data_IF_805605302447
#
_entry.id   IF_805605302447
#
_cell.length_a   1.000
_cell.length_b   1.000
_cell.length_c   1.000
_cell.angle_alpha   90.00
_cell.angle_beta   90.00
_cell.angle_gamma   90.00
#
_symmetry.space_group_name_H-M   'P 1'
#
loop_
_entity.id
_entity.type
_entity.pdbx_description
1 polymer ?
#
# COMPACT_ATOMS: atom_id res chain seq x y z
N UNK A 1 8.63 8.02 -9.05
CA UNK A 1 7.21 8.32 -9.53
C UNK A 1 6.25 7.18 -8.43
N UNK A 2 5.83 7.70 -7.54
CA UNK A 2 4.92 7.36 -6.93
C UNK A 2 3.23 6.94 -7.19
N UNK A 3 3.12 5.31 -7.10
CA UNK A 3 1.02 5.12 -7.90
C UNK A 3 0.61 4.85 -6.92
N UNK A 4 -0.30 5.19 -5.94
CA UNK A 4 -1.28 4.82 -4.84
C UNK A 4 -2.37 3.73 -5.84
N UNK A 5 -3.07 2.79 -5.14
CA UNK A 5 -4.05 2.07 -5.47
C UNK A 5 -4.92 2.24 -4.51
N UNK A 6 -6.71 2.78 -4.67
CA UNK A 6 -7.43 2.73 -3.71
C UNK A 6 -8.98 2.47 -4.18
N UNK A 7 -9.91 1.98 -3.39
CA UNK A 7 -11.18 1.37 -4.10
C UNK A 7 -11.98 0.80 -3.23
N UNK A 8 -13.04 0.63 -3.45
CA UNK A 8 -13.69 -0.18 -2.42
C UNK A 8 -13.47 -1.85 -2.60
N UNK A 9 -13.40 -2.75 -1.28
CA UNK A 9 -13.29 -3.94 -1.12
C UNK A 9 -13.68 -4.93 -2.37
N UNK A 10 -13.07 -5.74 -2.76
CA UNK A 10 -13.46 -6.78 -3.99
C UNK A 10 -13.27 -6.55 -5.63
N UNK A 11 -13.01 -5.21 -5.62
CA UNK A 11 -12.86 -4.16 -6.66
C UNK A 11 -11.98 -4.98 -8.01
N UNK A 12 -10.93 -5.47 -7.29
CA UNK A 12 -9.80 -5.79 -7.84
C UNK A 12 -8.47 -4.93 -8.20
N UNK A 13 -8.41 -4.19 -6.84
CA UNK A 13 -7.14 -3.15 -6.71
C UNK A 13 -5.87 -4.18 -6.93
N UNK A 14 -5.91 -4.70 -6.21
CA UNK A 14 -4.25 -5.61 -6.12
C UNK A 14 -3.70 -6.54 -7.75
N UNK A 15 -5.21 -6.91 -8.12
CA UNK A 15 -4.97 -7.38 -9.46
C UNK A 15 -4.41 -6.20 -10.87
N UNK A 16 -5.37 -5.25 -10.57
CA UNK A 16 -4.93 -3.77 -11.00
C UNK A 16 -3.05 -3.30 -11.23
N UNK A 17 -2.87 -3.58 -9.95
CA UNK A 17 -1.85 -3.24 -9.35
C UNK A 17 -0.65 -3.96 -10.26
N UNK A 18 -0.62 -5.60 -10.00
CA UNK A 18 0.13 -6.74 -10.46
C UNK A 18 0.27 -6.28 -11.79
N UNK A 19 -0.81 -5.98 -12.85
CA UNK A 19 -1.10 -5.73 -14.35
C UNK A 19 -0.38 -4.21 -14.37
N UNK A 20 -0.09 -3.73 -13.88
CA UNK A 20 0.28 -2.35 -14.19
C UNK A 20 1.62 -2.61 -13.60
N UNK A 21 2.64 -3.16 -12.81
CA UNK A 21 3.81 -4.03 -12.66
C UNK A 21 4.22 -4.33 -13.50
N UNK A 22 3.62 -5.12 -14.20
CA UNK A 22 4.40 -6.32 -15.43
C UNK A 22 4.09 -5.21 -16.23
N UNK A 23 3.52 -4.15 -16.95
CA UNK A 23 3.52 -3.64 -18.28
C UNK A 23 5.02 -2.19 -17.61
N UNK A 24 4.78 -1.70 -16.44
CA UNK A 24 5.58 -0.63 -16.50
C UNK A 24 7.50 -1.40 -16.22
N UNK A 25 7.24 -2.57 -15.68
CA UNK A 25 8.30 -3.63 -16.00
C UNK A 25 8.88 -3.77 -17.09
N UNK A 26 7.70 -4.05 -18.14
CA UNK A 26 8.24 -4.46 -19.91
C UNK A 26 8.91 -3.21 -20.23
N UNK A 27 8.49 -2.28 -19.35
CA UNK A 27 8.63 -0.80 -20.17
C UNK A 27 10.23 -0.35 -19.91
N UNK A 28 10.92 -1.08 -18.92
CA UNK A 28 12.40 -0.68 -18.62
C UNK A 28 12.41 0.16 -17.23
N UNK A 29 11.36 0.05 -16.66
CA UNK A 29 11.41 0.46 -15.09
C UNK A 29 11.20 -0.67 -14.37
N UNK A 30 12.12 -0.07 -13.36
CA UNK A 30 12.43 -0.68 -12.30
C UNK A 30 11.16 -0.54 -11.41
N UNK A 31 10.46 -1.38 -10.42
CA UNK A 31 9.08 -1.48 -10.15
C UNK A 31 9.45 -1.87 -8.78
N UNK A 32 8.81 -1.10 -7.23
CA UNK A 32 8.75 -1.50 -6.31
C UNK A 32 7.58 -1.52 -5.90
N UNK A 33 6.83 -2.41 -5.30
CA UNK A 33 5.37 -2.67 -4.53
C UNK A 33 5.78 -2.87 -3.09
N UNK A 34 4.81 -1.66 -2.74
CA UNK A 34 4.35 -2.44 -1.34
C UNK A 34 2.76 -2.60 -1.05
N UNK A 35 2.91 -3.87 -0.11
CA UNK A 35 1.48 -4.09 0.18
C UNK A 35 1.27 -3.95 1.12
N UNK A 36 0.62 -3.16 1.80
CA UNK A 36 0.28 -2.23 3.26
C UNK A 36 -1.39 -2.68 3.35
N UNK A 37 -1.93 -4.09 2.64
CA UNK A 37 -3.30 -4.95 2.99
C UNK A 37 -2.91 -5.40 4.42
N UNK A 38 -3.75 -5.57 5.44
CA UNK A 38 -3.78 -6.40 6.67
C UNK A 38 -4.34 -7.43 6.16
N UNK A 39 -4.33 -8.14 5.06
CA UNK A 39 -4.39 -9.45 4.34
C UNK A 39 -3.65 -9.47 2.62
N UNK A 40 -2.41 -9.65 2.96
CA UNK A 40 -1.50 -9.16 1.87
C UNK A 40 -1.85 -10.20 1.42
N UNK A 41 -1.89 -9.96 -0.19
CA UNK A 41 -2.09 -11.37 -1.21
C UNK A 41 -1.29 -11.07 -2.55
N UNK A 42 -0.48 -9.80 -2.47
CA UNK A 42 0.32 -9.37 -3.42
C UNK A 42 1.81 -10.48 -4.18
N UNK A 43 2.20 -11.17 -3.55
CA UNK A 43 3.18 -11.93 -3.76
C UNK A 43 2.09 -13.24 -4.49
N UNK A 44 1.38 -13.67 -4.12
CA UNK A 44 0.44 -14.74 -4.92
C UNK A 44 -0.13 -13.80 -6.40
N UNK A 45 -0.42 -12.95 -6.57
CA UNK A 45 -1.15 -11.84 -7.64
C UNK A 45 0.05 -11.94 -8.61
N UNK A 46 1.12 -11.24 -7.83
CA UNK A 46 2.94 -11.06 -8.85
C UNK A 46 3.10 -12.64 -9.40
N UNK A 47 2.56 -13.89 -8.93
CA UNK A 47 3.04 -15.13 -9.33
C UNK A 47 4.28 -15.65 -8.96
N UNK A 48 5.12 -15.05 -7.70
CA UNK A 48 6.17 -15.39 -6.76
C UNK A 48 6.33 -16.65 -6.61
N UNK A 49 7.77 -17.32 -6.89
CA UNK A 49 7.62 -18.76 -6.71
C UNK A 49 7.82 -18.41 -5.12
N UNK A 50 7.36 -19.63 -4.28
CA UNK A 50 7.22 -19.07 -2.90
C UNK A 50 6.35 -18.09 -2.21
N UNK A 51 5.58 -17.70 -2.63
CA UNK A 51 4.70 -16.85 -2.28
C UNK A 51 4.23 -17.15 -0.74
N UNK A 52 3.71 -17.97 -0.14
CA UNK A 52 3.95 -18.82 0.62
C UNK A 52 4.84 -18.31 2.02
N UNK A 53 6.04 -18.42 1.28
CA UNK A 53 7.47 -18.11 2.57
C UNK A 53 7.48 -16.89 2.79
N UNK A 54 6.35 -15.90 2.25
CA UNK A 54 6.60 -14.19 2.40
C UNK A 54 6.25 -13.82 3.49
N UNK A 55 7.29 -14.00 4.85
CA UNK A 55 6.46 -13.29 5.96
C UNK A 55 6.32 -11.65 6.03
N UNK A 56 4.86 -11.08 6.18
CA UNK A 56 4.67 -9.86 6.76
C UNK A 56 5.33 -9.30 7.84
N UNK A 57 6.00 -7.90 7.31
CA UNK A 57 7.02 -7.27 8.01
C UNK A 57 6.25 -7.14 9.93
N UNK A 58 4.75 -6.74 9.51
CA UNK A 58 4.23 -6.77 10.98
C UNK A 58 4.08 -8.12 11.65
N UNK A 59 4.45 -8.76 11.28
CA UNK A 59 4.14 -10.31 11.84
C UNK A 59 5.93 -10.46 13.01
N UNK A 60 6.52 -9.65 12.45
CA UNK A 60 8.28 -9.89 12.46
C UNK A 60 8.27 -9.32 14.18
N UNK A 61 7.66 -9.27 14.68
CA UNK A 61 7.37 -8.58 16.51
C UNK A 61 8.92 -8.11 16.99
N UNK A 62 9.56 -9.60 17.26
CA UNK A 62 10.70 -9.40 18.14
C UNK A 62 11.67 -8.55 17.30
N UNK A 63 11.66 -8.32 15.95
CA UNK A 63 12.52 -7.66 14.97
C UNK A 63 12.01 -5.76 15.30
N UNK A 64 11.11 -6.37 15.03
CA UNK A 64 10.42 -4.57 15.07
C UNK A 64 10.49 -3.76 16.61
N UNK A 65 10.41 -4.76 18.36
CA UNK A 65 10.44 -4.29 19.18
C UNK A 65 11.83 -4.23 19.70
N UNK A 66 12.88 -4.90 18.97
CA UNK A 66 14.25 -4.64 19.33
C UNK A 66 14.77 -3.40 18.26
N UNK A 67 14.16 -3.13 16.92
CA UNK A 67 14.62 -1.73 16.24
C UNK A 67 13.71 -0.57 17.17
N UNK A 68 12.85 -1.22 17.73
CA UNK A 68 12.16 0.63 18.63
C UNK A 68 12.86 0.51 19.91
N UNK A 69 14.02 -0.12 20.32
CA UNK A 69 14.31 -0.32 21.68
C UNK A 69 13.74 -0.44 22.49
N UNK A 70 12.86 -1.40 22.44
CA UNK A 70 12.10 -1.48 23.66
C UNK A 70 11.89 -2.67 24.30
N UNK A 71 12.91 -2.31 25.38
CA UNK A 71 13.52 -3.51 26.42
C UNK A 71 12.17 -3.97 27.39
N UNK A 72 12.39 -5.40 28.10
CA UNK A 72 11.55 -5.76 28.60
C UNK A 72 11.20 -5.24 29.85
N UNK A 73 10.14 -4.40 30.36
CA UNK A 73 9.71 -3.46 31.84
C UNK A 73 9.93 -2.17 31.83
N UNK A 74 10.96 -1.57 30.88
CA UNK A 74 10.88 -0.34 30.15
C UNK A 74 9.74 0.50 29.64
N UNK A 75 9.62 1.63 30.03
CA UNK A 75 8.42 2.35 29.09
C UNK A 75 8.89 3.30 28.44
N UNK A 76 10.59 3.21 28.04
CA UNK A 76 11.12 3.67 26.97
C UNK A 76 11.56 2.66 25.69
N UNK A 77 11.45 3.76 24.58
CA UNK A 77 11.62 3.10 23.41
C UNK A 77 12.08 4.40 22.44
N UNK A 78 12.89 3.70 21.66
CA UNK A 78 13.26 5.11 20.75
C UNK A 78 12.33 5.39 19.84
N UNK A 79 12.14 7.15 19.73
CA UNK A 79 10.97 7.62 19.18
C UNK A 79 11.62 8.03 17.41
N UNK A 80 13.03 7.98 17.10
CA UNK A 80 13.52 7.77 16.14
C UNK A 80 14.25 6.42 15.35
N UNK A 81 13.52 5.65 15.29
CA UNK A 81 14.61 3.88 14.89
C UNK A 81 15.46 4.38 13.51
N UNK A 82 16.48 4.06 13.70
CA UNK A 82 16.90 3.88 12.38
C UNK A 82 16.51 2.39 11.64
N UNK A 83 16.17 2.91 10.40
CA UNK A 83 15.51 1.58 9.59
C UNK A 83 15.97 1.69 8.22
N UNK A 84 16.90 1.73 8.00
CA UNK A 84 18.11 1.92 6.52
C UNK A 84 18.20 0.53 5.89
N UNK A 85 18.52 -0.07 6.78
CA UNK A 85 18.95 -1.89 6.79
C UNK A 85 17.68 -2.42 6.44
N UNK A 86 16.47 -1.96 7.38
CA UNK A 86 15.55 -2.99 7.11
C UNK A 86 15.05 -3.00 5.99
N UNK A 87 15.00 -1.67 5.06
CA UNK A 87 14.42 -1.46 3.67
C UNK A 87 14.93 -2.49 2.72
N UNK A 88 16.53 -2.72 2.90
CA UNK A 88 17.12 -3.66 2.25
C UNK A 88 16.79 -5.64 2.64
N UNK A 89 16.40 -5.82 3.84
CA UNK A 89 16.56 -7.17 4.11
C UNK A 89 15.14 -7.33 4.41
N UNK A 90 14.41 -6.63 4.04
CA UNK A 90 13.18 -7.02 3.99
C UNK A 90 12.25 -6.95 2.58
N UNK A 91 13.26 -6.15 1.29
CA UNK A 91 12.71 -6.25 -0.11
C UNK A 91 13.12 -7.70 -0.28
N UNK A 92 12.10 -8.25 -0.92
CA UNK A 92 11.79 -9.59 -1.61
C UNK A 92 12.32 -9.22 -3.08
N UNK A 93 13.71 -9.95 -4.24
CA UNK A 93 13.50 -9.61 -5.16
C UNK A 93 13.44 -10.99 -5.65
N UNK A 94 12.18 -11.12 -6.24
CA UNK A 94 12.04 -12.44 -6.96
C UNK A 94 10.80 -12.09 -8.38
N UNK A 95 11.83 -12.94 -9.25
CA UNK A 95 11.03 -13.06 -10.88
C UNK A 95 10.99 -11.64 -11.37
N UNK A 96 12.01 -10.75 -10.95
CA UNK A 96 12.36 -9.36 -11.29
C UNK A 96 11.26 -7.99 -11.12
N UNK A 97 10.64 -8.92 -9.87
CA UNK A 97 9.65 -7.73 -9.07
C UNK A 97 10.83 -7.50 -7.48
N UNK A 98 10.44 -6.15 -7.47
CA UNK A 98 10.95 -5.84 -5.99
C UNK A 98 9.70 -5.52 -4.86
N UNK A 99 9.00 -6.59 -4.26
CA UNK A 99 8.11 -6.54 -3.45
C UNK A 99 8.50 -6.25 -1.65
N UNK A 100 7.70 -5.66 -1.18
CA UNK A 100 7.99 -5.52 0.06
C UNK A 100 6.32 -5.37 0.73
N UNK A 101 6.13 -6.77 2.05
CA UNK A 101 4.62 -7.02 2.20
C UNK A 101 4.76 -6.62 3.76
N UNK A 102 4.20 -4.96 3.82
CA UNK A 102 3.87 -4.99 5.67
C UNK A 102 3.16 -5.80 6.28
N UNK A 103 2.09 -5.76 5.46
CA UNK A 103 0.71 -6.60 6.33
C UNK A 103 0.23 -5.52 7.56
N UNK A 104 -0.60 -5.93 8.42
CA UNK A 104 -1.82 -5.22 8.78
C UNK A 104 -1.24 -4.60 9.97
N UNK A 105 -0.86 -3.37 9.61
CA UNK A 105 -0.83 -2.21 10.77
C UNK A 105 -2.05 -1.88 11.58
N UNK A 106 -2.28 -2.89 12.27
CA UNK A 106 -3.62 -2.85 13.29
C UNK A 106 -3.57 -1.98 14.39
N UNK A 107 -4.51 -1.10 13.73
CA UNK A 107 -4.77 0.47 15.50
C UNK A 107 -6.09 -0.03 15.14
N UNK A 108 -6.23 -1.46 15.96
CA UNK A 108 -7.76 -1.29 16.48
C UNK A 108 -7.78 -0.66 17.46
N UNK A 109 -9.40 0.19 17.31
CA UNK A 109 -9.60 1.16 18.29
C UNK A 109 -8.25 1.70 19.01
N UNK A 110 -8.50 3.14 19.12
CA UNK A 110 -7.96 4.24 20.28
C UNK A 110 -6.38 4.21 20.28
N UNK A 111 -5.74 5.35 19.53
CA UNK A 111 -5.14 6.23 19.62
C UNK A 111 -3.45 5.34 20.56
N UNK A 112 -2.72 3.75 20.51
CA UNK A 112 -1.87 3.66 21.27
C UNK A 112 -0.89 3.67 19.72
N UNK A 113 -0.54 4.80 19.91
CA UNK A 113 0.87 4.46 18.96
C UNK A 113 1.80 3.49 19.79
N UNK A 114 2.14 2.13 19.15
CA UNK A 114 2.68 1.22 19.61
C UNK A 114 4.15 1.40 19.10
N UNK A 115 5.04 1.57 19.59
CA UNK A 115 6.35 1.57 19.12
C UNK A 115 7.14 0.94 17.76
N UNK A 116 6.07 -0.71 17.69
CA UNK A 116 6.47 -1.28 16.94
C UNK A 116 5.60 -0.59 14.99
N UNK A 117 4.26 -0.32 15.61
CA UNK A 117 3.90 0.83 14.13
C UNK A 117 4.56 1.54 13.79
N UNK A 118 5.43 2.63 14.56
CA UNK A 118 6.21 3.53 14.37
C UNK A 118 7.11 3.30 13.70
N UNK A 119 8.16 2.17 13.60
CA UNK A 119 8.89 1.58 13.44
C UNK A 119 8.18 1.73 11.88
N UNK A 120 7.56 0.62 11.15
CA UNK A 120 6.65 0.62 10.38
C UNK A 120 6.36 1.73 9.67
N UNK A 121 5.94 2.57 10.24
CA UNK A 121 5.47 4.11 9.61
C UNK A 121 6.35 4.95 8.92
N UNK A 122 7.80 4.36 10.04
CA UNK A 122 8.94 5.38 9.25
C UNK A 122 9.89 4.78 8.31
N UNK A 123 9.70 3.14 8.39
CA UNK A 123 10.04 2.76 7.24
C UNK A 123 9.10 2.95 5.68
N UNK A 124 7.95 2.94 5.97
CA UNK A 124 7.07 3.56 4.54
C UNK A 124 7.52 4.65 4.21
N UNK A 125 7.49 5.73 5.09
CA UNK A 125 7.73 6.92 5.00
C UNK A 125 9.08 7.33 4.11
N UNK A 126 10.33 6.79 4.50
CA UNK A 126 11.69 6.62 3.78
C UNK A 126 11.65 6.10 2.76
N UNK A 127 11.19 5.22 2.65
CA UNK A 127 10.93 4.42 0.97
C UNK A 127 10.07 5.49 0.22
N UNK A 128 9.29 5.90 0.35
CA UNK A 128 8.47 6.84 -0.42
C UNK A 128 9.39 8.09 -0.91
N UNK A 129 10.36 8.38 0.13
CA UNK A 129 11.20 9.38 0.04
C UNK A 129 12.07 9.25 -0.66
N UNK A 130 12.96 7.93 -0.51
CA UNK A 130 14.06 7.64 -0.76
C UNK A 130 14.26 7.07 -2.45
N UNK A 131 13.32 5.89 -2.66
CA UNK A 131 12.98 5.80 -4.11
C UNK A 131 13.11 6.35 -5.15
N UNK A 132 14.25 5.79 -6.21
CA UNK A 132 14.41 5.89 -7.35
C UNK A 132 13.30 5.53 -8.16
N UNK A 133 12.49 4.32 -8.04
CA UNK A 133 12.21 3.29 -9.04
C UNK A 133 10.86 3.79 -9.07
N UNK A 134 9.89 3.37 -9.89
CA UNK A 134 8.55 3.32 -9.85
C UNK A 134 7.94 2.72 -8.58
N UNK A 135 7.13 3.45 -7.26
CA UNK A 135 6.76 2.49 -6.23
C UNK A 135 4.70 2.61 -6.90
N UNK A 136 4.62 1.16 -6.16
CA UNK A 136 3.44 0.98 -6.42
C UNK A 136 2.51 0.90 -5.16
N UNK A 137 1.71 1.64 -4.25
CA UNK A 137 1.25 0.78 -2.74
C UNK A 137 0.06 0.34 -3.10
N UNK A 138 -0.44 -0.80 -2.44
CA UNK A 138 -1.43 -1.89 -2.28
C UNK A 138 -1.81 -1.39 -1.17
N UNK A 139 -2.74 -0.62 -1.11
CA UNK A 139 -3.47 -0.05 0.37
C UNK A 139 -4.88 -0.82 0.29
N UNK A 140 -5.17 -1.17 1.35
CA UNK A 140 -6.29 -1.66 2.33
C UNK A 140 -7.47 -0.75 1.73
N UNK A 141 -8.76 -1.44 1.54
CA UNK A 141 -9.98 -1.01 0.90
C UNK A 141 -10.05 0.43 1.97
N UNK A 142 -10.23 1.40 2.51
CA UNK A 142 -11.20 2.05 3.71
C UNK A 142 -10.48 3.84 3.42
N UNK A 143 -11.31 4.57 3.55
CA UNK A 143 -11.00 5.99 4.37
C UNK A 143 -10.56 6.22 5.35
N UNK A 144 -10.19 5.04 6.08
CA UNK A 144 -9.44 5.29 7.13
C UNK A 144 -8.14 5.31 7.32
N UNK A 145 -7.50 5.49 6.19
CA UNK A 145 -5.85 4.81 5.96
C UNK A 145 -5.39 6.14 4.95
N UNK A 146 -6.12 7.14 4.55
CA UNK A 146 -5.92 7.92 3.47
C UNK A 146 -5.70 9.10 4.88
N UNK A 147 -6.80 9.25 5.22
CA UNK A 147 -6.95 10.39 6.69
C UNK A 147 -5.45 10.51 7.43
N UNK A 148 -4.72 9.24 7.64
CA UNK A 148 -3.77 9.16 8.49
C UNK A 148 -1.89 9.18 8.04
N UNK A 149 -1.98 10.40 6.69
CA UNK A 149 -0.80 10.77 6.11
C UNK A 149 0.09 9.34 5.28
N UNK A 150 -0.18 8.22 5.51
CA UNK A 150 -0.17 7.19 4.66
C UNK A 150 0.38 7.73 3.37
N UNK A 151 -0.65 8.03 2.97
CA UNK A 151 -0.61 8.27 1.34
C UNK A 151 -0.21 9.64 0.89
N UNK A 152 -0.30 10.71 2.12
CA UNK A 152 0.87 12.04 1.70
C UNK A 152 1.52 11.76 0.88
N UNK A 153 2.49 10.99 0.49
CA UNK A 153 3.89 10.66 -0.17
C UNK A 153 3.38 10.17 -1.84
N UNK A 154 2.29 10.05 -2.46
CA UNK A 154 1.70 9.21 -3.51
C UNK A 154 2.07 10.62 -4.55
N UNK A 155 2.49 10.40 -5.78
CA UNK A 155 2.51 11.29 -6.85
C UNK A 155 1.24 11.48 -7.38
N UNK A 156 0.73 9.81 -7.73
CA UNK A 156 -0.88 9.67 -8.41
C UNK A 156 -1.26 8.93 -7.34
N UNK A 157 -2.72 9.32 -7.48
CA UNK A 157 -3.70 8.39 -6.95
C UNK A 157 -4.67 7.41 -8.19
N UNK A 158 -4.42 5.83 -8.47
CA UNK A 158 -5.53 5.56 -9.05
C UNK A 158 -6.31 4.36 -8.19
N UNK A 159 -7.81 5.06 -8.71
CA UNK A 159 -9.38 4.61 -7.41
C UNK A 159 -10.11 3.77 -9.25
N UNK A 160 -9.51 2.06 -8.11
CA UNK A 160 -10.31 1.41 -9.25
C UNK A 160 -12.20 1.52 -8.51
N UNK A 161 -13.33 1.49 -9.90
CA UNK A 161 -14.18 1.68 -9.58
C UNK A 161 -14.76 0.45 -10.16
N UNK A 162 -15.93 0.03 -9.70
CA UNK A 162 -16.97 -0.94 -10.49
C UNK A 162 -18.39 -0.23 -10.97
N UNK A 163 -19.21 -0.81 -11.87
CA UNK A 163 -20.21 0.21 -12.29
C UNK A 163 -21.24 -0.47 -11.41
N UNK A 164 -21.76 0.35 -9.93
CA UNK A 164 -22.28 0.12 -9.22
C UNK A 164 -22.19 1.36 -8.26
N UNK A 165 -23.73 1.77 -8.01
CA UNK A 165 -24.12 2.96 -6.66
C UNK A 165 -22.80 3.07 -5.60
N UNK A 166 -22.74 1.81 -5.06
CA UNK A 166 -22.08 1.74 -4.33
C UNK A 166 -20.40 1.94 -4.38
N UNK A 167 -19.83 1.52 -5.71
CA UNK A 167 -18.77 2.07 -6.04
C UNK A 167 -18.36 3.07 -6.40
N UNK A 168 -19.24 4.33 -7.15
CA UNK A 168 -19.33 5.36 -7.28
C UNK A 168 -19.24 6.26 -6.34
N UNK A 169 -20.00 6.07 -5.04
CA UNK A 169 -19.86 6.66 -4.08
C UNK A 169 -18.64 6.40 -2.86
N UNK A 170 -18.14 5.23 -3.22
CA UNK A 170 -16.81 5.47 -2.46
C UNK A 170 -15.60 5.62 -3.31
N UNK A 171 -15.82 5.54 -4.47
CA UNK A 171 -14.75 6.19 -5.23
C UNK A 171 -14.74 8.04 -4.91
N UNK A 172 -16.17 8.76 -4.88
CA UNK A 172 -15.90 9.96 -4.32
C UNK A 172 -15.75 10.49 -3.45
N UNK A 173 -15.96 9.67 -2.21
CA UNK A 173 -15.30 9.48 -1.07
C UNK A 173 -13.99 9.99 -0.92
N UNK A 174 -13.17 8.70 -1.69
CA UNK A 174 -11.92 8.40 -1.41
C UNK A 174 -10.96 10.02 -2.54
N UNK A 175 -11.85 9.92 -3.66
CA UNK A 175 -11.38 11.08 -4.39
C UNK A 175 -11.45 12.80 -3.38
N UNK A 176 -12.67 12.73 -2.78
CA UNK A 176 -12.27 14.11 -1.33
C UNK A 176 -11.57 13.97 -0.90
N UNK A 177 -11.23 12.91 -0.22
CA UNK A 177 -10.11 12.83 0.78
C UNK A 177 -8.55 12.60 0.23
N UNK A 178 -8.33 12.20 -1.22
CA UNK A 178 -7.32 12.21 -1.53
C UNK A 178 -6.76 13.87 -1.55
N UNK A 179 -7.67 14.62 -2.43
CA UNK A 179 -7.81 16.37 -1.93
C UNK A 179 -7.08 16.84 -1.15
N UNK A 180 -8.24 16.57 0.25
CA UNK A 180 -8.26 17.14 1.73
C UNK A 180 -6.67 16.81 1.97
N UNK A 181 -5.74 15.61 1.59
CA UNK A 181 -4.66 15.36 2.04
C UNK A 181 -3.53 15.99 1.31
N UNK A 182 -4.03 16.42 -0.39
CA UNK A 182 -2.85 17.23 -1.26
C UNK A 182 -2.26 16.65 -2.02
N UNK A 183 -3.56 15.37 -2.54
CA UNK A 183 -2.98 14.50 -3.62
C UNK A 183 -3.98 15.37 -4.72
N UNK A 184 -3.27 15.84 -5.76
CA UNK A 184 -3.91 16.51 -6.39
C UNK A 184 -3.91 15.54 -7.82
N UNK A 185 -3.52 14.74 -8.19
CA UNK A 185 -3.49 13.57 -9.50
C UNK A 185 -4.09 12.69 -9.17
N UNK A 186 -5.13 12.24 -9.36
CA UNK A 186 -5.92 11.07 -9.57
C UNK A 186 -6.66 11.08 -11.23
N UNK A 187 -6.50 9.83 -11.29
CA UNK A 187 -7.47 9.23 -12.24
C UNK A 187 -8.54 7.95 -11.55
N UNK A 188 -9.03 7.76 -12.65
CA UNK A 188 -9.90 6.26 -12.46
C UNK A 188 -9.94 5.24 -13.28
N UNK A 189 -9.88 3.61 -12.82
CA UNK A 189 -10.19 2.52 -13.92
C UNK A 189 -11.63 2.08 -13.31
N UNK A 190 -12.51 1.85 -14.62
CA UNK A 190 -13.52 1.30 -14.36
C UNK A 190 -12.89 -0.53 -14.66
N UNK A 191 -13.28 -1.36 -13.67
CA UNK A 191 -13.27 -2.73 -13.94
C UNK A 191 -14.68 -3.26 -13.70
N UNK A 192 -14.54 -4.73 -14.06
CA UNK A 192 -15.82 -5.38 -13.96
C UNK A 192 -17.08 -4.64 -15.22
N UNK A 193 -16.40 -4.31 -16.21
CA UNK A 193 -16.83 -3.56 -17.13
C UNK A 193 -17.90 -4.76 -18.06
N UNK A 194 -18.64 -5.23 -18.42
CA UNK A 194 -19.30 -6.02 -19.17
C UNK A 194 -20.16 -5.36 -20.01
N UNK A 195 -20.50 -4.62 -20.33
CA UNK A 195 -21.30 -3.81 -21.65
C UNK A 195 -21.18 -2.21 -21.36
N UNK A 196 -21.90 -2.30 -22.49
CA UNK A 196 -22.07 -0.67 -22.88
C UNK A 196 -22.85 0.72 -21.65
N UNK A 197 -23.54 -0.19 -21.39
CA UNK A 197 -24.28 0.10 -19.84
C UNK A 197 -23.55 0.63 -18.93
N UNK A 198 -22.82 -0.26 -18.38
CA UNK A 198 -21.84 -0.63 -17.44
C UNK A 198 -20.76 1.06 -17.45
N UNK A 199 -20.59 1.17 -18.95
CA UNK A 199 -19.68 2.12 -18.93
C UNK A 199 -20.02 3.15 -19.23
N UNK A 200 -21.32 3.35 -19.51
CA UNK A 200 -22.36 4.74 -19.80
C UNK A 200 -22.84 5.24 -18.16
N UNK A 201 -22.79 4.06 -16.84
CA UNK A 201 -22.98 4.16 -15.79
C UNK A 201 -22.21 4.55 -15.26
N UNK A 202 -20.70 4.70 -15.69
CA UNK A 202 -19.30 4.84 -15.00
C UNK A 202 -18.79 6.47 -15.56
N UNK A 203 -19.06 6.62 -16.72
CA UNK A 203 -18.98 8.24 -16.92
C UNK A 203 -20.38 9.29 -17.04
N UNK A 204 -20.93 8.75 -16.70
CA UNK A 204 -22.01 10.21 -15.63
C UNK A 204 -22.02 10.58 -14.58
#
# INVERSE_FOLDING_TARGET
>A
MKIAISGKGGVGKTTIMALLARELRKSGKEVLIIDADPSPHMAETLGIRDADQVTPIAEMTRLLAERAGKTAGSPFYNLNPDVNDLLHDFMIERDGFKLMVLGAIQVAGGGCACPESHVLRKMLKKMLLTANEVVLLDMEAGIEHLGRGTVAGADHLLIVVIPSRSGIRTALKIKKLAEDVGIHRISFVGNLVQDEDDKTFLTR
#
